data_IF_948279186360
#
_entry.id   IF_948279186360
#
_cell.length_a   1.000
_cell.length_b   1.000
_cell.length_c   1.000
_cell.angle_alpha   90.00
_cell.angle_beta   90.00
_cell.angle_gamma   90.00
#
_symmetry.space_group_name_H-M   'P 1'
#
loop_
_entity.id
_entity.type
_entity.pdbx_description
1 polymer ?
#
# COMPACT_ATOMS: atom_id res chain seq x y z
N UNK A 1 4.66 39.05 -21.34
CA UNK A 1 5.19 38.19 -20.40
C UNK A 1 4.43 38.95 -19.20
N UNK A 2 2.89 37.90 -18.72
CA UNK A 2 2.35 38.59 -17.05
C UNK A 2 2.44 37.62 -16.18
N UNK A 3 3.66 38.07 -15.76
CA UNK A 3 3.99 37.50 -13.93
C UNK A 3 2.78 37.30 -13.67
N UNK A 4 1.95 36.30 -13.48
CA UNK A 4 0.72 35.50 -12.70
C UNK A 4 1.65 35.92 -10.95
N UNK A 5 0.99 37.00 -10.41
CA UNK A 5 1.22 37.09 -9.44
C UNK A 5 -0.41 36.36 -8.80
N UNK A 6 -0.31 35.12 -8.58
CA UNK A 6 -1.19 34.17 -7.77
C UNK A 6 -0.47 33.71 -7.02
N UNK A 7 -0.69 34.80 -5.38
CA UNK A 7 -0.37 34.34 -4.30
C UNK A 7 -0.25 33.41 -3.38
N UNK A 8 1.43 33.33 -2.64
CA UNK A 8 2.19 32.78 -2.16
C UNK A 8 1.61 32.74 -0.73
N UNK A 9 0.35 33.54 -0.56
CA UNK A 9 -0.40 33.47 1.02
C UNK A 9 -1.41 32.16 0.46
N UNK A 10 -2.01 32.48 -0.45
CA UNK A 10 -2.84 30.92 -0.79
C UNK A 10 -2.21 29.55 -0.13
N UNK A 11 -0.71 29.44 -0.84
CA UNK A 11 -0.25 28.15 -0.64
C UNK A 11 0.02 27.79 1.21
N UNK A 12 0.43 28.72 1.71
CA UNK A 12 0.58 28.99 3.00
C UNK A 12 -0.22 28.60 4.28
N UNK A 13 -1.66 28.63 3.24
CA UNK A 13 -3.11 28.55 4.14
C UNK A 13 -3.40 26.66 4.08
N UNK A 14 -3.29 26.55 2.78
CA UNK A 14 -3.25 24.83 2.75
C UNK A 14 -2.53 24.26 3.57
N UNK A 15 -1.71 24.31 3.70
CA UNK A 15 -0.21 23.66 4.15
C UNK A 15 -0.82 23.40 5.38
N UNK A 16 -1.37 24.62 6.40
CA UNK A 16 -1.20 24.72 7.75
C UNK A 16 -2.50 23.78 8.15
N UNK A 17 -3.49 23.27 7.50
CA UNK A 17 -4.40 22.10 7.69
C UNK A 17 -4.06 20.57 7.84
N UNK A 18 -2.32 20.35 7.13
CA UNK A 18 -1.98 19.02 7.51
C UNK A 18 -1.69 18.21 7.99
N UNK A 19 -1.37 18.77 9.36
CA UNK A 19 -0.39 19.21 10.16
C UNK A 19 -0.80 18.73 12.19
N UNK A 20 -2.40 18.64 12.02
CA UNK A 20 -3.21 18.24 13.22
C UNK A 20 -3.51 16.63 13.44
N UNK A 21 -2.17 16.33 14.26
CA UNK A 21 -2.83 15.53 15.14
C UNK A 21 -1.59 13.64 15.07
N UNK A 22 -0.37 13.79 15.98
CA UNK A 22 0.39 12.46 15.77
C UNK A 22 0.71 13.12 17.68
N UNK A 23 0.42 12.36 18.51
CA UNK A 23 0.84 11.89 19.55
C UNK A 23 0.72 10.72 19.80
N UNK A 24 1.55 10.19 20.41
CA UNK A 24 2.29 8.47 20.51
C UNK A 24 1.74 8.25 21.93
N UNK A 25 0.64 6.74 21.66
CA UNK A 25 0.24 5.89 22.76
C UNK A 25 1.24 4.48 23.00
N UNK A 26 1.17 3.88 24.05
CA UNK A 26 2.28 3.10 24.78
C UNK A 26 1.72 1.47 24.50
N UNK A 27 2.84 0.72 23.92
CA UNK A 27 2.88 -0.12 23.61
C UNK A 27 1.85 -1.58 24.59
N UNK A 28 0.76 -2.47 23.89
CA UNK A 28 0.59 -3.06 25.23
C UNK A 28 1.14 -4.83 24.73
N UNK A 29 0.96 -5.60 26.12
CA UNK A 29 1.53 -6.72 25.75
C UNK A 29 0.70 -8.04 25.69
N UNK A 30 1.10 -8.95 24.71
CA UNK A 30 0.83 -10.30 24.70
C UNK A 30 0.62 -11.19 25.51
N UNK A 31 -0.32 -11.90 25.12
CA UNK A 31 -0.24 -13.34 25.69
C UNK A 31 0.07 -14.09 25.33
N UNK A 32 0.52 -15.54 25.93
CA UNK A 32 0.31 -16.69 25.46
C UNK A 32 -0.34 -17.86 24.83
N UNK A 33 0.44 -18.56 23.34
CA UNK A 33 -0.19 -19.10 22.73
C UNK A 33 -0.46 -20.33 23.23
N UNK A 34 -1.73 -21.24 23.15
CA UNK A 34 -2.27 -22.84 22.88
C UNK A 34 -1.82 -23.50 21.94
N UNK A 35 -1.76 -24.71 21.91
CA UNK A 35 -0.61 -25.73 21.14
C UNK A 35 -2.01 -26.77 21.02
N UNK A 36 -2.74 -26.55 19.81
CA UNK A 36 -3.59 -28.10 19.30
C UNK A 36 -3.27 -28.55 18.53
N UNK A 37 -3.45 -30.19 18.78
CA UNK A 37 -3.04 -31.07 17.83
C UNK A 37 -3.81 -31.68 17.38
N UNK A 38 -3.69 -31.74 15.94
CA UNK A 38 -5.11 -31.75 14.86
C UNK A 38 -4.87 -33.62 14.33
N UNK A 39 -5.26 -34.70 14.27
CA UNK A 39 -5.31 -35.92 14.39
C UNK A 39 -5.81 -36.32 13.14
N UNK A 40 -5.80 -36.92 11.87
CA UNK A 40 -6.57 -37.85 11.46
C UNK A 40 -7.33 -37.75 9.88
N UNK A 41 -6.16 -37.74 8.99
CA UNK A 41 -6.77 -38.75 7.81
C UNK A 41 -7.85 -39.36 7.26
N UNK A 42 -7.91 -39.34 6.60
CA UNK A 42 -8.77 -39.87 5.07
C UNK A 42 -8.19 -39.51 3.79
N UNK A 43 -7.40 -40.24 2.88
CA UNK A 43 -7.35 -40.15 1.79
C UNK A 43 -8.34 -40.49 0.89
N UNK A 44 -9.40 -40.05 0.31
CA UNK A 44 -10.71 -40.10 -0.64
C UNK A 44 -9.78 -40.23 -2.25
N UNK A 45 -9.44 -41.04 -3.27
CA UNK A 45 -8.90 -41.08 -4.55
C UNK A 45 -8.81 -39.48 -5.04
N UNK A 46 -7.73 -38.79 -5.01
CA UNK A 46 -7.81 -37.31 -6.19
C UNK A 46 -8.23 -37.32 -7.44
N UNK A 47 -9.62 -36.86 -7.67
CA UNK A 47 -9.69 -36.26 -8.60
C UNK A 47 -8.81 -34.90 -8.81
N UNK A 48 -8.04 -35.15 -9.52
CA UNK A 48 -7.53 -33.74 -10.07
C UNK A 48 -8.65 -32.62 -10.73
N UNK A 49 -8.96 -32.07 -10.13
CA UNK A 49 -9.41 -31.24 -10.02
C UNK A 49 -8.63 -29.92 -10.36
N UNK A 50 -9.04 -29.57 -12.12
CA UNK A 50 -8.14 -29.08 -12.62
C UNK A 50 -8.34 -27.06 -12.12
N UNK A 51 -7.56 -27.11 -10.92
CA UNK A 51 -7.68 -25.85 -10.35
C UNK A 51 -6.67 -24.95 -10.46
N UNK A 52 -6.62 -24.18 -11.76
CA UNK A 52 -5.78 -22.73 -12.33
C UNK A 52 -5.59 -22.04 -11.26
N UNK A 53 -4.12 -21.40 -11.07
CA UNK A 53 -4.09 -20.20 -10.31
C UNK A 53 -4.70 -19.05 -10.34
N UNK A 54 -5.59 -18.33 -10.13
CA UNK A 54 -6.06 -17.02 -10.20
C UNK A 54 -5.52 -15.75 -9.42
N UNK A 55 -5.91 -15.18 -9.25
CA UNK A 55 -5.24 -13.66 -8.57
C UNK A 55 -6.94 -12.65 -8.43
N UNK A 56 -6.60 -12.48 -7.31
CA UNK A 56 -7.83 -12.28 -6.38
C UNK A 56 -7.32 -10.66 -5.88
N UNK A 57 -7.83 -9.48 -6.04
CA UNK A 57 -7.49 -7.74 -5.64
C UNK A 57 -8.71 -7.35 -4.91
N UNK A 58 -8.49 -6.52 -3.73
CA UNK A 58 -8.70 -5.13 -3.66
C UNK A 58 -7.90 -4.19 -3.56
N UNK A 59 -8.55 -3.09 -4.46
CA UNK A 59 -7.55 -1.84 -4.06
C UNK A 59 -8.64 -0.59 -4.05
N UNK A 60 -8.42 -0.18 -2.78
CA UNK A 60 -8.97 0.43 -1.93
C UNK A 60 -8.50 1.78 -1.97
N UNK A 61 -9.18 2.93 -1.56
CA UNK A 61 -8.44 4.78 -1.95
C UNK A 61 -9.66 5.39 -1.54
N UNK A 62 -9.07 6.34 -0.76
CA UNK A 62 -10.14 7.55 -0.27
C UNK A 62 -9.30 8.80 -0.50
N UNK A 63 -10.17 9.01 -0.90
CA UNK A 63 -10.49 10.78 -1.29
C UNK A 63 -10.98 11.91 -0.65
N UNK A 64 -11.83 11.46 -0.49
CA UNK A 64 -12.98 12.16 0.68
C UNK A 64 -13.03 12.09 1.79
N UNK A 65 -12.60 12.73 2.71
CA UNK A 65 -12.77 12.97 4.12
C UNK A 65 -13.37 14.02 4.98
N UNK A 66 -14.03 14.88 4.17
CA UNK A 66 -15.23 16.18 4.96
C UNK A 66 -16.01 15.37 6.05
N UNK A 67 -16.11 13.76 5.98
CA UNK A 67 -17.07 13.40 7.09
C UNK A 67 -16.51 13.24 8.15
N UNK A 68 -15.38 13.18 8.35
CA UNK A 68 -14.23 12.91 9.42
C UNK A 68 -13.22 14.07 9.71
N UNK A 69 -13.54 15.49 8.68
CA UNK A 69 -13.09 16.67 9.55
C UNK A 69 -11.32 16.96 8.79
N UNK A 70 -10.93 16.13 8.11
CA UNK A 70 -9.63 16.13 7.34
C UNK A 70 -9.31 16.29 6.36
N UNK A 71 -8.58 17.00 6.15
CA UNK A 71 -7.88 17.57 4.30
C UNK A 71 -8.20 16.52 3.25
N UNK A 72 -8.74 16.52 2.61
CA UNK A 72 -9.25 15.92 0.80
C UNK A 72 -7.57 15.80 0.46
N UNK A 73 -7.94 14.48 -0.48
CA UNK A 73 -6.26 14.11 -1.15
C UNK A 73 -7.54 13.97 -2.83
N UNK A 74 -8.13 15.07 -3.52
CA UNK A 74 -8.46 15.28 -4.71
C UNK A 74 -7.47 14.51 -5.93
N UNK A 75 -7.18 13.52 -6.01
CA UNK A 75 -6.36 12.97 -7.26
C UNK A 75 -6.90 11.93 -7.92
N UNK A 76 -8.50 11.95 -7.86
CA UNK A 76 -9.77 11.27 -8.57
C UNK A 76 -8.70 9.79 -8.87
N UNK A 77 -9.18 9.18 -7.89
CA UNK A 77 -9.03 8.08 -7.71
C UNK A 77 -7.46 6.83 -8.92
N UNK A 78 -6.70 7.72 -8.90
CA UNK A 78 -5.26 7.75 -9.17
C UNK A 78 -4.62 6.50 -9.13
N UNK A 79 -4.70 6.14 -8.05
CA UNK A 79 -3.81 5.21 -7.04
C UNK A 79 -4.51 3.92 -7.87
N UNK A 80 -6.00 3.45 -7.65
CA UNK A 80 -6.54 2.20 -7.71
C UNK A 80 -6.79 1.84 -9.48
N UNK A 81 -6.78 2.90 -9.97
CA UNK A 81 -6.76 3.25 -11.51
C UNK A 81 -5.86 2.70 -12.63
N UNK A 82 -3.86 2.87 -11.15
CA UNK A 82 -2.95 2.47 -11.94
C UNK A 82 -2.20 1.14 -11.04
N UNK A 83 -3.21 0.83 -10.07
CA UNK A 83 -2.73 -0.73 -9.88
C UNK A 83 -3.70 -2.11 -10.72
N UNK A 84 -4.77 -1.26 -10.39
CA UNK A 84 -5.77 -1.89 -11.83
C UNK A 84 -5.18 -2.07 -13.34
N UNK A 85 -4.63 -0.97 -13.87
CA UNK A 85 -4.22 -1.11 -15.03
C UNK A 85 -2.72 -1.94 -14.90
N UNK A 86 -1.71 -2.11 -14.00
CA UNK A 86 -0.82 -3.02 -13.79
C UNK A 86 -0.99 -4.60 -13.41
N UNK A 87 -2.10 -4.70 -12.91
CA UNK A 87 -2.81 -5.96 -12.80
C UNK A 87 -3.38 -6.63 -14.18
N UNK A 88 -4.07 -6.16 -14.59
CA UNK A 88 -4.65 -6.29 -15.96
C UNK A 88 -3.88 -6.69 -17.10
N UNK A 89 -2.80 -5.90 -17.08
CA UNK A 89 -1.44 -6.38 -18.23
C UNK A 89 -0.67 -7.48 -17.57
N UNK A 90 -0.89 -7.80 -16.19
CA UNK A 90 -0.28 -9.20 -15.72
C UNK A 90 -1.74 -10.22 -16.42
N UNK A 91 -2.47 -10.28 -16.65
CA UNK A 91 -3.44 -11.48 -17.14
C UNK A 91 -4.62 -11.11 -15.97
N UNK A 92 -4.32 -10.38 -14.58
CA UNK A 92 -5.89 -10.75 -13.81
C UNK A 92 -7.22 -10.37 -14.67
N UNK A 93 -8.10 -11.15 -14.16
CA UNK A 93 -9.07 -11.62 -14.87
C UNK A 93 -9.91 -9.82 -14.53
N UNK A 94 -10.43 -8.98 -15.07
CA UNK A 94 -10.87 -7.70 -14.09
C UNK A 94 -12.34 -7.81 -13.46
N UNK A 95 -13.02 -8.58 -13.56
CA UNK A 95 -13.90 -9.76 -12.33
C UNK A 95 -13.40 -10.06 -11.17
N UNK A 96 -12.42 -10.07 -11.40
CA UNK A 96 -11.29 -10.82 -9.76
C UNK A 96 -10.53 -9.28 -9.05
N UNK A 97 -10.97 -8.13 -9.95
CA UNK A 97 -10.27 -7.46 -9.18
C UNK A 97 -11.45 -6.18 -9.07
N UNK A 98 -11.63 -5.79 -7.07
CA UNK A 98 -12.75 -5.10 -7.17
C UNK A 98 -11.83 -3.32 -6.62
N UNK A 99 -12.46 -2.43 -6.87
CA UNK A 99 -12.35 -0.94 -6.89
C UNK A 99 -13.12 -0.48 -5.53
N UNK A 100 -12.27 -0.26 -4.88
CA UNK A 100 -12.89 0.37 -3.62
C UNK A 100 -12.58 2.05 -3.17
N UNK A 101 -13.55 2.38 -3.47
CA UNK A 101 -13.62 4.09 -3.45
C UNK A 101 -14.80 4.50 -2.54
N UNK A 102 -13.53 5.92 -1.49
CA UNK A 102 -14.10 6.16 -0.02
C UNK A 102 -14.84 4.92 1.03
N UNK A 103 -13.72 3.80 1.06
CA UNK A 103 -14.14 3.41 1.99
C UNK A 103 -14.22 3.91 3.63
N UNK A 104 -14.58 2.51 4.34
CA UNK A 104 -14.74 2.81 5.68
C UNK A 104 -14.68 1.13 6.18
N UNK A 105 -14.43 1.36 7.91
CA UNK A 105 -14.25 0.34 8.50
C UNK A 105 -15.14 -1.32 7.97
N UNK A 106 -16.56 -1.16 7.83
CA UNK A 106 -17.21 -2.35 7.52
C UNK A 106 -16.98 -2.22 5.88
N UNK A 107 -16.96 -1.77 4.75
CA UNK A 107 -16.31 -1.58 3.81
C UNK A 107 -15.53 -2.40 3.20
N UNK A 108 -14.08 -2.04 4.28
CA UNK A 108 -12.85 -2.90 4.23
C UNK A 108 -12.92 -4.51 4.49
N UNK A 109 -13.71 -4.53 5.59
CA UNK A 109 -14.26 -5.86 6.13
C UNK A 109 -15.03 -6.76 5.20
N UNK A 110 -15.92 -6.13 4.54
CA UNK A 110 -16.60 -6.77 3.24
C UNK A 110 -16.20 -7.14 1.96
N UNK A 111 -14.93 -6.47 2.41
CA UNK A 111 -13.90 -6.64 1.08
C UNK A 111 -13.06 -7.22 1.19
N UNK A 112 -12.78 -7.77 2.10
CA UNK A 112 -11.87 -8.73 3.08
C UNK A 112 -12.75 -10.17 3.25
N UNK A 113 -14.10 -10.15 3.57
CA UNK A 113 -14.73 -11.32 3.62
C UNK A 113 -15.35 -11.91 2.20
N UNK A 114 -14.83 -11.26 1.54
CA UNK A 114 -15.27 -11.58 0.17
C UNK A 114 -13.71 -11.87 -0.73
N UNK A 115 -13.13 -11.58 -0.68
CA UNK A 115 -11.55 -12.72 -0.51
C UNK A 115 -11.71 -13.88 0.41
N UNK A 116 -11.62 -13.91 1.26
CA UNK A 116 -11.87 -15.32 2.03
C UNK A 116 -12.74 -16.14 1.65
N UNK A 117 -13.94 -15.70 0.75
CA UNK A 117 -15.21 -16.86 0.10
C UNK A 117 -14.64 -16.95 -1.35
N UNK A 118 -13.98 -16.32 -1.55
CA UNK A 118 -13.89 -16.51 -3.48
C UNK A 118 -12.21 -17.50 -3.51
N UNK A 119 -11.49 -16.57 -3.07
CA UNK A 119 -9.66 -17.05 -3.24
C UNK A 119 -9.51 -18.82 -2.72
N UNK A 120 -8.48 -19.47 -3.12
CA UNK A 120 -8.52 -20.50 -2.27
C UNK A 120 -6.77 -20.75 -2.32
N UNK A 121 -6.17 -21.51 -1.46
CA UNK A 121 -5.28 -22.36 -0.94
C UNK A 121 -3.79 -22.01 -2.09
N UNK A 122 -4.53 -22.17 -3.70
CA UNK A 122 -3.05 -21.77 -4.64
C UNK A 122 -3.12 -20.33 -5.63
N UNK A 123 -4.30 -19.49 -4.92
CA UNK A 123 -4.51 -18.33 -5.37
C UNK A 123 -3.49 -17.41 -5.01
N UNK A 124 -3.42 -15.91 -6.35
CA UNK A 124 -2.90 -15.00 -5.60
C UNK A 124 -3.60 -14.04 -4.66
N UNK A 125 -3.83 -13.56 -3.96
CA UNK A 125 -4.26 -12.76 -3.18
C UNK A 125 -3.45 -10.93 -3.05
N UNK A 126 -3.73 -9.97 -3.50
CA UNK A 126 -3.16 -8.70 -3.73
C UNK A 126 -4.58 -7.91 -3.26
N UNK A 127 -4.09 -7.32 -2.03
CA UNK A 127 -4.57 -5.96 -1.17
C UNK A 127 -4.03 -4.67 -0.79
N UNK A 128 -4.31 -3.62 -2.16
CA UNK A 128 -3.80 -2.11 -1.98
C UNK A 128 -4.80 -1.33 -1.32
N UNK A 129 -4.11 -0.63 -0.24
CA UNK A 129 -5.38 0.48 0.28
C UNK A 129 -3.98 1.49 0.22
N UNK A 130 -5.07 2.77 0.03
CA UNK A 130 -4.31 4.40 -0.12
C UNK A 130 -5.61 5.41 0.52
N UNK A 131 -4.55 6.31 1.55
CA UNK A 131 -5.38 6.92 2.20
C UNK A 131 -4.14 7.69 3.30
N UNK A 132 -4.83 8.93 4.05
CA UNK A 132 -4.51 9.32 5.37
C UNK A 132 -3.47 8.22 5.90
N UNK A 133 -2.83 7.99 6.99
CA UNK A 133 -2.59 7.16 7.83
C UNK A 133 -3.20 7.24 9.43
N UNK A 134 -3.08 9.06 9.63
CA UNK A 134 -4.08 9.04 10.87
C UNK A 134 -5.85 8.72 10.46
N UNK A 135 -6.21 8.89 9.42
CA UNK A 135 -7.41 7.92 9.00
C UNK A 135 -7.31 6.78 9.16
N UNK A 136 -6.53 5.85 8.60
CA UNK A 136 -6.13 4.52 9.18
C UNK A 136 -6.54 4.00 10.51
N UNK A 137 -5.50 4.94 11.20
CA UNK A 137 -5.09 4.98 12.89
C UNK A 137 -6.47 5.24 13.62
N UNK A 138 -6.98 6.32 13.10
CA UNK A 138 -8.45 6.71 14.09
C UNK A 138 -9.45 6.75 13.76
N UNK A 139 -9.84 6.29 12.46
CA UNK A 139 -11.53 5.97 12.14
C UNK A 139 -11.49 5.01 11.49
N UNK A 140 -10.46 4.16 11.00
CA UNK A 140 -10.45 2.70 10.78
C UNK A 140 -10.20 1.74 11.59
N UNK A 141 -9.11 2.37 12.70
CA UNK A 141 -8.96 1.70 13.79
C UNK A 141 -8.66 0.24 13.12
N UNK A 142 -7.64 0.50 12.34
CA UNK A 142 -6.95 -0.84 11.29
C UNK A 142 -6.36 -1.93 12.66
N UNK A 143 -5.72 -1.65 13.20
CA UNK A 143 -4.90 -2.73 14.03
C UNK A 143 -5.83 -3.81 14.79
N UNK A 144 -6.88 -2.98 15.07
CA UNK A 144 -8.14 -4.07 15.70
C UNK A 144 -8.87 -4.78 14.96
N UNK A 145 -9.29 -4.99 13.96
CA UNK A 145 -10.17 -5.81 12.99
C UNK A 145 -8.98 -6.47 12.07
N UNK A 146 -8.24 -5.35 11.10
CA UNK A 146 -7.58 -6.37 9.89
C UNK A 146 -6.61 -7.17 9.33
N UNK A 147 -5.46 -7.32 11.15
CA UNK A 147 -4.91 -8.59 11.23
C UNK A 147 -6.36 -10.08 11.45
N UNK A 148 -7.26 -10.01 12.41
CA UNK A 148 -8.05 -11.19 12.30
C UNK A 148 -8.69 -11.06 10.96
N UNK A 149 -9.25 -10.31 10.27
CA UNK A 149 -9.60 -10.97 8.98
C UNK A 149 -8.92 -11.46 8.02
N UNK A 150 -7.72 -10.67 7.39
CA UNK A 150 -6.84 -10.97 6.85
C UNK A 150 -5.90 -12.43 7.14
N UNK A 151 -6.12 -12.96 8.27
CA UNK A 151 -5.57 -14.13 8.28
C UNK A 151 -6.21 -15.32 8.05
N UNK A 152 -8.00 -15.18 7.78
CA UNK A 152 -8.93 -15.91 7.36
C UNK A 152 -8.67 -16.26 5.87
N UNK A 153 -8.14 -15.19 5.34
CA UNK A 153 -8.19 -15.26 4.11
C UNK A 153 -7.06 -16.75 3.70
N UNK A 154 -7.45 -17.82 2.69
CA UNK A 154 -7.34 -19.28 2.71
C UNK A 154 -5.63 -19.49 1.95
N UNK A 155 -5.72 -18.30 1.00
CA UNK A 155 -4.27 -17.71 -0.19
C UNK A 155 -3.02 -18.20 0.81
N UNK A 156 -2.28 -19.35 0.12
CA UNK A 156 -0.72 -19.09 0.78
C UNK A 156 -0.13 -18.27 0.01
N UNK A 157 -0.67 -17.36 -0.91
CA UNK A 157 -0.16 -16.03 -1.10
C UNK A 157 -0.39 -15.01 -1.66
N UNK A 158 -0.59 -14.19 -0.31
CA UNK A 158 -1.04 -12.93 0.24
C UNK A 158 -0.19 -11.70 -0.05
N UNK A 159 -0.28 -10.68 -0.74
CA UNK A 159 0.08 -9.48 -0.74
C UNK A 159 -0.69 -8.05 -0.05
N UNK A 160 0.65 -7.89 1.13
CA UNK A 160 -0.49 -6.20 0.85
C UNK A 160 0.47 -4.85 0.68
N UNK A 161 -0.39 -4.13 0.42
CA UNK A 161 0.37 -2.69 0.40
C UNK A 161 -0.42 -1.84 0.35
N UNK A 162 0.26 -0.65 1.44
CA UNK A 162 -0.04 -0.12 1.72
C UNK A 162 1.08 1.74 1.45
N UNK A 163 -0.23 2.33 1.12
CA UNK A 163 0.56 4.15 0.99
C UNK A 163 0.05 4.54 1.24
N UNK A 164 0.35 5.44 2.50
CA UNK A 164 -0.03 6.33 3.57
C UNK A 164 1.11 6.76 4.53
N UNK A 165 0.66 8.23 5.04
CA UNK A 165 1.74 8.25 5.63
C UNK A 165 1.57 7.59 6.65
N UNK A 166 3.85 6.98 7.55
CA UNK A 166 4.24 6.09 8.68
C UNK A 166 3.01 4.68 8.08
N UNK A 167 3.09 4.62 6.86
CA UNK A 167 2.67 3.17 6.41
C UNK A 167 3.15 1.83 6.97
N UNK A 168 4.37 1.87 7.12
CA UNK A 168 4.70 0.57 8.23
C UNK A 168 3.65 0.06 8.90
N UNK A 169 3.38 1.34 9.93
CA UNK A 169 2.38 1.00 11.43
C UNK A 169 1.48 0.24 11.10
N UNK A 170 0.73 0.11 9.63
CA UNK A 170 -0.24 -0.79 8.85
C UNK A 170 0.20 -2.49 8.88
N UNK A 171 1.38 -2.62 8.55
CA UNK A 171 2.06 -3.56 8.18
C UNK A 171 2.35 -4.72 9.29
N UNK A 172 3.13 -3.75 10.09
CA UNK A 172 3.39 -4.48 11.72
C UNK A 172 2.86 -5.37 12.19
N UNK A 173 0.90 -5.15 12.35
CA UNK A 173 0.01 -5.82 13.20
C UNK A 173 0.18 -7.64 12.51
N UNK A 174 0.05 -7.49 11.31
CA UNK A 174 0.57 -8.66 10.63
C UNK A 174 1.82 -9.82 10.48
N UNK A 175 2.50 -8.79 10.94
CA UNK A 175 4.38 -9.97 10.67
C UNK A 175 4.06 -11.00 11.88
N UNK A 176 3.63 -11.09 12.71
CA UNK A 176 3.18 -12.42 13.48
C UNK A 176 2.12 -13.44 12.37
N UNK A 177 1.56 -13.01 11.54
CA UNK A 177 0.59 -14.17 11.29
C UNK A 177 1.37 -15.44 10.28
N UNK A 178 0.88 -16.62 10.75
CA UNK A 178 1.86 -17.70 10.62
C UNK A 178 1.25 -17.85 9.18
N UNK A 179 0.85 -17.78 8.47
CA UNK A 179 0.41 -17.97 7.01
C UNK A 179 1.22 -16.84 6.58
N UNK A 180 1.70 -17.69 5.20
CA UNK A 180 2.67 -17.06 4.21
C UNK A 180 1.91 -15.51 3.33
N UNK A 181 2.50 -14.69 3.47
CA UNK A 181 2.46 -13.50 3.26
C UNK A 181 3.71 -12.14 3.16
N UNK A 182 3.55 -11.30 2.14
CA UNK A 182 4.09 -10.53 1.57
C UNK A 182 3.62 -8.97 2.13
N UNK A 183 4.63 -8.29 2.89
CA UNK A 183 3.27 -6.92 3.30
C UNK A 183 4.39 -5.81 2.91
N UNK A 184 4.24 -4.57 2.08
CA UNK A 184 4.79 -3.39 1.62
C UNK A 184 4.05 -2.09 2.27
N UNK A 185 4.98 -1.72 3.02
CA UNK A 185 4.59 -0.10 3.11
C UNK A 185 5.63 0.86 2.63
N UNK A 186 4.75 1.94 2.16
CA UNK A 186 5.60 2.94 1.01
C UNK A 186 6.51 3.76 1.72
N UNK A 187 6.75 3.80 2.71
CA UNK A 187 7.29 4.36 4.20
C UNK A 187 7.17 3.95 5.48
N UNK A 188 8.40 4.30 6.45
CA UNK A 188 8.52 3.28 7.03
C UNK A 188 7.62 4.16 8.13
N UNK A 189 6.96 3.83 9.56
CA UNK A 189 6.19 3.95 10.82
C UNK A 189 6.37 5.42 11.16
N UNK A 190 7.83 6.08 10.92
CA UNK A 190 7.69 7.28 11.72
C UNK A 190 8.27 8.58 10.26
N UNK A 191 7.98 7.86 8.99
CA UNK A 191 8.08 8.74 7.80
C UNK A 191 6.60 9.30 7.09
N UNK A 192 6.78 10.45 6.25
CA UNK A 192 5.91 10.47 5.75
C UNK A 192 6.14 10.55 4.18
N UNK A 193 4.81 9.94 3.51
CA UNK A 193 4.91 10.06 2.06
C UNK A 193 4.92 11.27 1.57
N UNK A 194 4.82 11.95 0.13
CA UNK A 194 4.22 12.78 -0.18
C UNK A 194 3.64 12.29 -1.70
N UNK A 195 2.59 13.01 -1.51
CA UNK A 195 1.42 13.14 -2.62
C UNK A 195 0.93 14.20 -3.17
N UNK A 196 1.76 14.09 -4.85
CA UNK A 196 1.57 15.33 -5.68
C UNK A 196 -0.10 15.89 -6.25
N UNK A 197 -0.39 16.93 -5.83
CA UNK A 197 -1.60 17.82 -6.65
C UNK A 197 -1.42 18.11 -7.87
N UNK A 198 -2.65 18.42 -8.45
CA UNK A 198 -2.48 19.04 -9.83
C UNK A 198 -1.95 20.22 -9.57
N UNK A 199 -2.82 21.08 -8.52
CA UNK A 199 -2.37 22.35 -8.51
C UNK A 199 -1.05 22.96 -8.35
N UNK A 200 0.27 21.45 -8.05
CA UNK A 200 1.27 21.97 -7.63
C UNK A 200 1.94 22.17 -8.76
N UNK A 201 2.05 21.67 -9.93
CA UNK A 201 2.22 21.52 -11.00
C UNK A 201 3.25 20.66 -11.18
N UNK A 202 3.42 19.60 -10.55
CA UNK A 202 4.62 18.55 -10.64
C UNK A 202 4.18 17.42 -11.76
N UNK A 203 5.31 16.47 -12.08
CA UNK A 203 5.32 15.79 -12.86
C UNK A 203 4.28 14.32 -12.81
N UNK A 204 4.54 14.02 -11.09
CA UNK A 204 3.38 13.15 -10.50
C UNK A 204 2.15 13.35 -9.56
N UNK A 205 1.23 13.35 -10.02
CA UNK A 205 0.01 13.20 -9.29
C UNK A 205 -0.25 12.09 -8.42
N UNK A 206 -0.52 12.17 -6.88
CA UNK A 206 -0.76 11.33 -6.35
C UNK A 206 0.92 11.17 -5.48
N UNK A 207 0.81 10.49 -5.05
CA UNK A 207 1.84 9.23 -4.09
C UNK A 207 2.90 8.74 -5.02
N UNK A 208 3.92 9.04 -4.75
CA UNK A 208 5.48 8.63 -5.80
C UNK A 208 5.59 7.50 -5.68
N UNK A 209 5.35 6.64 -4.44
CA UNK A 209 5.61 5.22 -4.46
C UNK A 209 4.77 4.30 -5.82
N UNK A 210 3.37 4.61 -5.33
CA UNK A 210 2.61 3.37 -5.87
C UNK A 210 2.32 4.49 -7.47
N UNK A 211 2.77 5.32 -7.52
CA UNK A 211 3.21 5.41 -9.44
C UNK A 211 4.37 4.84 -9.46
N UNK A 212 5.86 4.44 -9.08
CA UNK A 212 6.40 3.90 -9.61
C UNK A 212 6.63 2.44 -9.31
N UNK A 213 5.59 1.89 -8.06
CA UNK A 213 5.49 0.94 -7.93
C UNK A 213 4.43 -0.06 -9.22
N UNK A 214 3.35 0.62 -9.52
CA UNK A 214 2.58 0.10 -10.71
C UNK A 214 3.32 0.53 -11.74
N UNK A 215 4.33 0.88 -12.47
CA UNK A 215 5.11 1.30 -13.07
C UNK A 215 6.04 -0.12 -13.52
N UNK A 216 6.95 -0.36 -12.24
CA UNK A 216 7.90 -0.95 -12.31
C UNK A 216 7.00 -2.76 -12.46
N UNK A 217 5.71 -2.91 -11.72
CA UNK A 217 5.42 -4.27 -12.11
C UNK A 217 5.19 -4.98 -13.39
N UNK A 218 4.88 -4.07 -14.39
CA UNK A 218 5.26 -4.28 -15.79
C UNK A 218 6.44 -3.53 -16.75
N UNK A 219 7.26 -3.26 -15.98
CA UNK A 219 8.77 -3.32 -16.84
C UNK A 219 9.63 -3.56 -16.70
N UNK A 220 10.31 -4.72 -17.73
CA UNK A 220 11.44 -5.18 -17.57
C UNK A 220 12.63 -4.92 -17.54
N UNK A 221 12.89 -3.56 -17.01
CA UNK A 221 14.07 -3.04 -16.52
C UNK A 221 13.91 -2.61 -14.93
N UNK A 222 13.21 -3.71 -14.35
CA UNK A 222 12.80 -4.08 -12.99
C UNK A 222 13.39 -5.10 -12.81
N UNK A 223 13.50 -6.21 -13.58
CA UNK A 223 14.21 -7.13 -13.67
C UNK A 223 15.54 -7.36 -13.29
N UNK A 224 15.99 -7.66 -11.89
CA UNK A 224 16.76 -7.40 -11.17
C UNK A 224 18.25 -8.93 -11.58
N UNK A 225 17.54 -9.60 -11.61
CA UNK A 225 18.21 -11.01 -11.81
C UNK A 225 18.38 -11.70 -13.09
N UNK A 226 17.31 -10.94 -14.06
CA UNK A 226 17.88 -11.06 -15.60
C UNK A 226 17.05 -12.27 -15.91
N UNK A 227 15.77 -12.87 -14.99
CA UNK A 227 14.93 -14.36 -14.99
C UNK A 227 13.86 -14.55 -16.31
N UNK A 228 13.42 -12.80 -16.91
CA UNK A 228 12.92 -12.48 -17.66
C UNK A 228 11.84 -12.12 -16.95
N UNK A 229 11.44 -12.02 -15.90
CA UNK A 229 10.24 -11.23 -15.37
C UNK A 229 10.51 -10.61 -14.27
N UNK A 230 9.47 -10.27 -13.74
CA UNK A 230 9.59 -9.24 -12.83
C UNK A 230 8.56 -9.59 -11.37
N UNK A 231 9.42 -10.02 -10.25
CA UNK A 231 8.89 -9.97 -8.85
C UNK A 231 8.60 -8.89 -8.56
N UNK A 232 7.64 -9.14 -7.56
CA UNK A 232 6.93 -8.02 -6.43
C UNK A 232 8.42 -7.32 -6.13
N UNK A 233 9.37 -8.56 -5.19
CA UNK A 233 10.12 -7.65 -4.39
C UNK A 233 11.47 -6.94 -5.22
N UNK A 234 11.19 -7.10 -6.76
CA UNK A 234 12.17 -6.26 -7.82
C UNK A 234 11.44 -5.25 -8.17
N UNK A 235 10.27 -5.22 -7.94
CA UNK A 235 8.91 -4.23 -8.40
C UNK A 235 9.36 -3.13 -7.03
N UNK A 236 9.11 -4.18 -6.04
CA UNK A 236 9.53 -2.59 -4.67
C UNK A 236 10.87 -1.86 -4.68
N UNK A 237 12.10 -2.78 -4.86
CA UNK A 237 13.28 -2.20 -4.92
C UNK A 237 13.47 -0.95 -6.07
N UNK A 238 12.81 -1.27 -7.38
CA UNK A 238 12.88 -0.08 -8.18
C UNK A 238 12.02 0.87 -7.79
N UNK A 239 10.83 0.75 -6.97
CA UNK A 239 10.14 1.87 -6.76
C UNK A 239 10.53 2.76 -5.69
N UNK A 240 11.25 2.30 -5.06
CA UNK A 240 11.59 2.67 -3.35
C UNK A 240 12.95 3.68 -4.00
N UNK A 241 14.12 3.03 -5.40
CA UNK A 241 15.14 3.53 -5.98
C UNK A 241 14.38 4.45 -6.66
N UNK A 242 13.21 4.91 -7.39
CA UNK A 242 12.93 5.82 -8.12
C UNK A 242 12.60 7.14 -6.88
N UNK A 243 11.64 6.80 -6.14
CA UNK A 243 10.82 7.35 -4.64
C UNK A 243 11.84 8.10 -4.32
N UNK A 244 13.09 7.71 -4.14
CA UNK A 244 14.03 8.33 -3.63
C UNK A 244 14.80 9.18 -4.19
N UNK A 245 15.31 8.89 -5.76
CA UNK A 245 15.16 10.06 -6.70
C UNK A 245 14.19 10.84 -6.27
N UNK A 246 13.20 11.03 -6.98
CA UNK A 246 12.24 12.11 -7.08
C UNK A 246 12.26 13.04 -5.95
N UNK A 247 12.02 12.28 -4.37
CA UNK A 247 11.80 12.88 -3.31
C UNK A 247 12.79 14.15 -3.51
N UNK A 248 14.40 13.73 -3.72
CA UNK A 248 15.52 14.56 -3.14
C UNK A 248 15.67 15.32 -4.75
N UNK A 249 15.55 15.08 -5.68
CA UNK A 249 15.35 15.66 -7.06
C UNK A 249 14.25 17.08 -7.04
N UNK A 250 13.46 16.36 -6.72
CA UNK A 250 11.88 17.08 -7.37
C UNK A 250 11.17 17.35 -6.05
N UNK A 251 10.87 16.81 -5.37
CA UNK A 251 10.13 17.54 -3.76
C UNK A 251 11.23 18.26 -3.17
N UNK A 252 12.13 17.59 -2.86
CA UNK A 252 12.63 18.52 -1.72
C UNK A 252 13.59 19.81 -2.56
N UNK A 253 13.71 19.70 -3.73
CA UNK A 253 14.17 21.21 -4.53
C UNK A 253 13.51 22.30 -4.38
N UNK A 254 11.82 21.90 -3.90
CA UNK A 254 11.15 23.25 -3.52
C UNK A 254 11.17 23.12 -2.37
N UNK A 255 11.34 24.75 -1.44
CA UNK A 255 12.02 24.81 -0.07
C UNK A 255 10.51 25.08 0.65
N UNK A 256 9.74 25.09 0.34
CA UNK A 256 8.23 25.27 0.71
C UNK A 256 7.93 23.97 1.07
N UNK A 257 7.68 23.50 0.15
CA UNK A 257 7.68 21.65 0.52
C UNK A 257 8.08 21.04 1.88
N UNK A 258 9.89 21.40 1.74
CA UNK A 258 10.75 20.85 3.01
C UNK A 258 10.70 21.90 4.33
N UNK A 259 10.00 22.80 4.06
CA UNK A 259 9.42 23.76 5.01
C UNK A 259 8.36 23.09 6.15
N UNK A 260 7.21 22.17 5.38
CA UNK A 260 6.23 21.69 5.78
C UNK A 260 6.88 20.01 6.79
N UNK A 261 7.96 19.36 6.28
CA UNK A 261 8.64 18.34 6.91
C UNK A 261 9.33 19.11 8.05
N UNK A 262 9.98 20.42 7.83
CA UNK A 262 10.49 20.51 8.94
C UNK A 262 9.97 21.52 10.22
N UNK A 263 8.43 21.62 9.71
CA UNK A 263 7.47 21.73 10.82
C UNK A 263 6.80 20.45 11.56
N UNK A 264 7.37 20.04 10.91
CA UNK A 264 6.83 18.40 12.01
C UNK A 264 7.75 17.62 12.70
N UNK A 265 9.38 18.96 12.66
CA UNK A 265 9.92 18.19 13.70
C UNK A 265 11.16 17.37 12.44
N UNK A 266 10.82 16.80 11.38
CA UNK A 266 12.01 16.25 10.64
C UNK A 266 12.82 16.72 9.55
N UNK A 267 13.55 16.48 9.06
CA UNK A 267 14.77 17.15 7.96
C UNK A 267 15.24 16.16 6.79
N UNK A 268 14.18 15.31 6.37
CA UNK A 268 14.20 14.45 5.78
C UNK A 268 14.83 14.44 4.16
N UNK A 269 15.38 16.03 3.57
CA UNK A 269 16.63 16.59 2.35
C UNK A 269 17.53 16.16 2.97
N UNK A 270 17.91 16.11 4.31
CA UNK A 270 19.35 15.43 4.75
C UNK A 270 20.03 14.22 4.65
N UNK A 271 18.86 12.90 4.57
CA UNK A 271 18.60 11.58 4.65
C UNK A 271 18.21 11.43 3.47
N UNK A 272 19.70 10.65 3.31
CA UNK A 272 19.76 10.48 1.69
C UNK A 272 19.19 8.81 1.20
N UNK A 273 18.82 8.17 2.32
CA UNK A 273 17.59 7.25 2.15
C UNK A 273 16.07 7.39 2.26
N UNK A 274 15.97 8.59 2.71
CA UNK A 274 14.77 8.81 3.03
C UNK A 274 13.67 8.99 1.31
N UNK A 275 12.44 8.63 0.80
CA UNK A 275 12.20 8.06 2.37
C UNK A 275 12.33 6.22 2.09
N UNK A 276 11.84 5.30 2.99
CA UNK A 276 12.36 3.98 3.19
C UNK A 276 11.25 2.99 3.10
N UNK A 277 11.01 2.03 2.08
CA UNK A 277 10.05 1.14 1.75
C UNK A 277 10.41 0.37 2.67
N UNK A 278 9.35 0.00 3.44
CA UNK A 278 9.41 -1.52 4.58
C UNK A 278 8.57 -2.46 3.74
N UNK A 279 9.31 -3.84 3.75
CA UNK A 279 9.06 -4.79 2.93
C UNK A 279 8.99 -6.19 4.62
N UNK A 280 8.20 -6.66 4.62
CA UNK A 280 8.25 -8.21 5.45
C UNK A 280 7.72 -9.21 4.53
N UNK A 281 8.52 -10.16 4.34
CA UNK A 281 8.24 -11.62 3.32
C UNK A 281 8.67 -12.73 4.03
N UNK A 282 7.37 -13.05 3.89
CA UNK A 282 7.11 -15.02 4.70
C UNK A 282 6.83 -15.94 3.68
N UNK A 283 7.08 -15.22 2.59
CA UNK A 283 6.89 -16.43 1.76
C UNK A 283 8.34 -16.79 1.20
N UNK A 284 9.29 -15.91 1.35
CA UNK A 284 10.58 -16.41 1.34
C UNK A 284 11.20 -16.90 -0.21
N UNK A 285 10.38 -16.46 -0.96
CA UNK A 285 10.36 -16.54 -2.59
C UNK A 285 10.27 -16.14 -3.55
N UNK A 286 10.72 -15.72 -4.65
CA UNK A 286 10.12 -14.69 -5.65
C UNK A 286 8.85 -14.29 -6.15
N UNK A 287 8.05 -13.37 -5.72
CA UNK A 287 6.54 -13.57 -5.95
C UNK A 287 5.89 -12.78 -7.48
N UNK A 288 5.45 -13.42 -8.39
CA UNK A 288 5.34 -13.21 -9.95
C UNK A 288 3.78 -12.95 -9.72
N UNK A 289 3.60 -11.70 -10.25
CA UNK A 289 2.00 -11.63 -10.36
C UNK A 289 1.25 -12.31 -12.03
N UNK A 290 1.77 -12.71 -12.54
CA UNK A 290 1.64 -13.62 -13.74
C UNK A 290 0.91 -14.75 -13.58
N UNK A 291 -0.60 -14.83 -14.08
CA UNK A 291 -1.29 -15.66 -13.83
C UNK A 291 -1.54 -16.58 -15.23
N UNK A 292 -1.05 -17.83 -14.89
CA UNK A 292 -0.86 -19.00 -15.94
C UNK A 292 -2.03 -18.76 -16.83
N UNK A 293 -1.99 -19.03 -18.05
CA UNK A 293 -3.13 -19.29 -18.99
C UNK A 293 -3.56 -20.72 -19.05
#
# INVERSE_FOLDING_TARGET
MKKNLFSTALLLLIFSLLISGCANPEKPAIPPSVNIKSDLAGEDPLVETNNPVEGWAVLAEKDDYSEVGMSELPVDYIYISRMRGALEKQGWDPAQIHDLKEFDQEALKTELDWLEENADGNDLVFFYVTGHGTYLRKNIAWSSFFPEEWAQIPANTRILVVDACTAAEFTIPIEGDPNPHLSIAAVDKDEYGWKGLEEEGLPIIGGIFTFYFAEALADLAADGDGDGMVSIQEAVLAAETKQREYMHKVVFAVPEFVESYHGLGIEPEKDESFPDVIVYDSIEKPVFLTVAD
#
